data_IF_299506805787
#
_entry.id   IF_299506805787
#
_cell.length_a   1.000
_cell.length_b   1.000
_cell.length_c   1.000
_cell.angle_alpha   90.00
_cell.angle_beta   90.00
_cell.angle_gamma   90.00
#
_symmetry.space_group_name_H-M   'P 1'
#
loop_
_entity.id
_entity.type
_entity.pdbx_description
1 polymer ?
#
# COMPACT_ATOMS: atom_id res chain seq x y z
N UNK A 1 -0.41 13.44 -3.26
CA UNK A 1 0.68 12.69 -4.37
C UNK A 1 -0.12 11.57 -5.10
N UNK A 2 -0.13 11.77 -6.32
CA UNK A 2 -0.47 10.82 -7.46
C UNK A 2 0.81 9.61 -7.40
N UNK A 3 0.16 8.76 -8.41
CA UNK A 3 1.22 7.90 -8.42
C UNK A 3 2.47 7.67 -8.88
N UNK A 4 2.85 8.98 -9.87
CA UNK A 4 4.16 9.27 -9.95
C UNK A 4 5.01 10.19 -9.69
N UNK A 5 4.19 10.76 -8.43
CA UNK A 5 4.73 11.64 -7.53
C UNK A 5 5.19 10.43 -6.63
N UNK A 6 4.56 9.41 -6.20
CA UNK A 6 4.97 8.47 -5.23
C UNK A 6 6.13 7.86 -5.68
N UNK A 7 6.05 7.70 -6.85
CA UNK A 7 7.45 6.96 -7.97
C UNK A 7 8.39 7.41 -7.78
N UNK A 8 8.41 8.45 -7.38
CA UNK A 8 10.06 9.10 -6.92
C UNK A 8 10.41 9.42 -5.35
N UNK A 9 9.57 8.43 -4.30
CA UNK A 9 10.27 8.36 -3.58
C UNK A 9 10.09 7.04 -3.11
N UNK A 10 9.21 6.14 -3.85
CA UNK A 10 9.07 4.48 -3.48
C UNK A 10 10.13 4.21 -4.77
N UNK A 11 10.54 3.19 -4.22
CA UNK A 11 11.25 2.41 -5.84
C UNK A 11 10.52 1.04 -6.37
N UNK A 12 9.09 0.85 -5.57
CA UNK A 12 8.33 -0.19 -5.90
C UNK A 12 7.57 0.30 -7.63
N UNK A 13 7.72 -0.59 -7.99
CA UNK A 13 6.98 -0.43 -9.56
C UNK A 13 6.38 -1.87 -9.74
N UNK A 14 5.24 -1.66 -10.95
CA UNK A 14 4.35 -1.95 -11.47
C UNK A 14 3.57 -3.05 -10.39
N UNK A 15 3.50 -4.47 -10.56
CA UNK A 15 2.98 -5.11 -9.59
C UNK A 15 3.02 -5.14 -7.99
N UNK A 16 3.98 -4.24 -8.03
CA UNK A 16 4.54 -4.39 -6.42
C UNK A 16 4.27 -2.48 -5.85
N UNK A 17 4.07 -2.06 -6.78
CA UNK A 17 3.48 -0.50 -6.70
C UNK A 17 2.14 -0.64 -6.13
N UNK A 18 1.75 -0.74 -4.86
CA UNK A 18 0.60 -1.13 -4.35
C UNK A 18 -0.13 -0.10 -3.57
N UNK A 19 -0.40 1.11 -4.27
CA UNK A 19 -0.67 2.65 -3.57
C UNK A 19 -0.83 3.62 -4.52
N UNK A 20 -1.98 3.96 -4.95
CA UNK A 20 -2.63 4.79 -5.90
C UNK A 20 -2.60 6.34 -5.46
N UNK A 21 -2.64 6.66 -4.64
CA UNK A 21 -2.90 8.02 -4.25
C UNK A 21 -2.15 8.12 -2.69
N UNK A 22 -1.77 8.88 -2.35
CA UNK A 22 -1.29 8.75 -0.48
C UNK A 22 -0.99 10.38 -0.44
N UNK A 23 -1.47 11.01 0.89
CA UNK A 23 -1.08 12.35 0.83
C UNK A 23 -0.66 12.56 2.76
N UNK A 24 -0.51 13.66 3.19
CA UNK A 24 0.31 13.83 4.50
C UNK A 24 -1.20 14.79 5.35
N UNK A 25 -1.96 14.76 6.14
CA UNK A 25 -2.58 15.77 6.76
C UNK A 25 -1.98 15.86 8.36
N UNK A 26 -1.90 17.03 8.64
CA UNK A 26 -1.49 17.16 9.98
C UNK A 26 -0.40 16.16 10.45
N UNK A 27 0.40 15.63 9.65
CA UNK A 27 1.38 14.78 10.34
C UNK A 27 1.10 12.90 10.27
N UNK A 28 -0.10 13.26 9.56
CA UNK A 28 -0.63 11.40 9.36
C UNK A 28 -0.10 11.23 8.13
N UNK A 29 -0.17 10.30 8.08
CA UNK A 29 -0.47 9.61 5.97
C UNK A 29 -1.71 8.64 5.99
N UNK A 30 -2.17 9.55 4.51
CA UNK A 30 -3.65 8.95 4.82
C UNK A 30 -3.38 8.38 2.96
N UNK A 31 -3.42 6.97 2.98
CA UNK A 31 -3.11 6.15 1.25
C UNK A 31 -4.44 5.63 1.03
N UNK A 32 -4.63 6.05 -0.22
CA UNK A 32 -5.89 4.64 -1.38
C UNK A 32 -5.33 4.00 -2.24
N UNK A 33 -5.69 2.57 -1.68
CA UNK A 33 -6.00 1.51 -3.08
C UNK A 33 -7.53 1.20 -3.45
N UNK A 34 -7.71 1.20 -4.66
CA UNK A 34 -9.29 0.50 -5.13
C UNK A 34 -8.28 -0.85 -5.77
N UNK A 35 -8.98 -1.86 -4.92
CA UNK A 35 -8.77 -3.20 -5.88
C UNK A 35 -9.52 -3.69 -6.92
N UNK A 36 -8.87 -4.13 -8.03
CA UNK A 36 -9.27 -3.74 -9.29
C UNK A 36 -10.03 -5.55 -9.45
N UNK A 37 -9.57 -6.48 -9.16
CA UNK A 37 -9.47 -7.63 -9.15
C UNK A 37 -8.77 -8.65 -10.14
N UNK A 38 -8.02 -7.57 -11.07
CA UNK A 38 -6.80 -7.75 -12.15
C UNK A 38 -5.40 -8.62 -11.04
N UNK A 39 -5.75 -8.31 -10.31
CA UNK A 39 -4.22 -7.91 -9.14
C UNK A 39 -3.48 -9.54 -9.45
N UNK A 40 -2.31 -9.72 -9.61
CA UNK A 40 -1.28 -10.84 -9.54
C UNK A 40 -1.77 -11.86 -8.45
N UNK A 41 -1.86 -11.61 -6.98
CA UNK A 41 -2.16 -12.18 -5.69
C UNK A 41 -3.84 -12.50 -5.64
N UNK A 42 -4.58 -11.89 -6.71
CA UNK A 42 -5.93 -12.38 -6.40
C UNK A 42 -6.10 -13.54 -7.34
N UNK A 43 -5.15 -14.18 -8.25
CA UNK A 43 -5.27 -15.42 -9.14
C UNK A 43 -5.21 -16.39 -8.24
N UNK A 44 -4.39 -16.55 -7.63
CA UNK A 44 -4.15 -17.37 -6.34
C UNK A 44 -4.52 -17.26 -4.88
N UNK A 45 -5.02 -16.43 -4.79
CA UNK A 45 -6.06 -16.12 -3.52
C UNK A 45 -7.34 -15.75 -3.63
N UNK A 46 -8.13 -16.30 -3.60
CA UNK A 46 -8.48 -17.80 -4.16
C UNK A 46 -8.87 -18.14 -4.98
N UNK A 47 -8.95 -18.83 -6.16
CA UNK A 47 -9.68 -19.25 -7.17
C UNK A 47 -11.11 -19.58 -7.17
N UNK A 48 -12.05 -18.74 -7.68
CA UNK A 48 -13.52 -18.86 -7.12
C UNK A 48 -13.59 -18.02 -5.78
N UNK A 49 -12.95 -17.85 -4.94
CA UNK A 49 -13.30 -16.58 -3.93
C UNK A 49 -12.24 -15.80 -3.86
N UNK A 50 -11.64 -14.41 -4.41
CA UNK A 50 -10.51 -13.97 -4.37
C UNK A 50 -10.79 -12.75 -3.02
N UNK A 51 -9.68 -12.70 -2.54
CA UNK A 51 -9.62 -12.09 -1.00
C UNK A 51 -8.32 -11.55 -1.38
N UNK A 52 -8.07 -9.94 -0.66
CA UNK A 52 -6.47 -9.75 -0.96
C UNK A 52 -5.74 -10.49 0.40
N UNK A 53 -4.67 -10.47 0.00
CA UNK A 53 -4.10 -11.43 1.11
C UNK A 53 -3.92 -10.40 2.57
N UNK A 54 -3.71 -10.61 3.58
CA UNK A 54 -3.52 -9.78 5.06
C UNK A 54 -2.47 -9.14 4.68
N UNK A 55 -0.88 -10.28 4.45
CA UNK A 55 0.07 -9.44 4.00
C UNK A 55 0.36 -8.44 2.93
N UNK A 56 -0.39 -8.37 1.64
CA UNK A 56 -0.43 -6.91 0.85
C UNK A 56 -1.11 -6.36 1.50
N UNK A 57 -2.04 -6.15 2.57
CA UNK A 57 -2.84 -4.65 3.32
C UNK A 57 -1.79 -4.60 4.05
N UNK A 58 -0.61 -5.05 4.37
CA UNK A 58 0.28 -4.70 5.45
C UNK A 58 1.19 -3.75 4.58
N UNK A 59 1.50 -4.49 3.25
CA UNK A 59 2.45 -3.62 2.17
C UNK A 59 2.08 -2.62 1.75
N UNK A 60 0.67 -2.75 1.25
CA UNK A 60 -0.45 -1.54 1.18
C UNK A 60 -0.33 0.40 2.18
N UNK A 61 -0.16 -0.20 3.47
CA UNK A 61 0.30 0.73 4.50
C UNK A 61 1.19 0.76 4.45
N UNK A 62 2.41 0.56 4.58
CA UNK A 62 3.54 0.24 4.52
C UNK A 62 3.99 1.17 3.70
N UNK A 63 3.64 1.30 2.12
CA UNK A 63 3.77 2.05 0.76
C UNK A 63 3.24 3.94 1.12
N UNK A 64 2.22 3.21 1.48
CA UNK A 64 0.90 4.40 1.94
C UNK A 64 1.92 5.35 2.47
N UNK A 65 2.78 5.02 3.99
CA UNK A 65 3.28 5.21 5.14
C UNK A 65 4.76 6.12 4.70
N UNK A 66 5.12 5.47 3.99
CA UNK A 66 6.44 6.13 3.06
C UNK A 66 6.60 7.85 2.73
N UNK A 67 5.40 7.93 2.72
CA UNK A 67 5.39 9.41 1.72
C UNK A 67 5.36 10.65 2.92
N UNK A 68 5.24 9.99 4.18
CA UNK A 68 6.19 10.49 5.39
C UNK A 68 7.55 10.87 5.59
N UNK A 69 8.42 10.18 4.66
CA UNK A 69 9.74 10.18 4.09
C UNK A 69 10.47 11.54 3.23
N UNK A 70 8.79 11.06 2.58
CA UNK A 70 9.49 12.21 1.03
C UNK A 70 10.58 13.42 1.41
N UNK A 71 10.11 14.42 2.34
CA UNK A 71 11.36 15.36 2.64
C UNK A 71 12.58 15.32 3.24
N UNK A 72 12.46 13.70 3.93
CA UNK A 72 13.96 13.51 4.42
C UNK A 72 14.80 12.55 4.01
N UNK A 73 14.06 11.32 3.22
CA UNK A 73 14.91 10.48 2.45
C UNK A 73 16.23 11.02 1.61
N UNK A 74 16.97 10.77 1.72
CA UNK A 74 18.44 10.67 0.58
C UNK A 74 18.73 10.29 -0.76
N UNK A 75 18.38 10.77 -1.71
CA UNK A 75 18.37 10.74 -3.22
C UNK A 75 18.67 9.05 -3.13
N UNK A 76 18.20 8.20 -3.84
CA UNK A 76 18.36 6.55 -4.16
C UNK A 76 18.73 5.81 -2.80
N UNK A 77 17.74 6.06 -1.76
CA UNK A 77 17.67 5.65 -0.50
C UNK A 77 16.07 4.51 -0.94
N UNK A 78 16.57 3.17 -0.29
CA UNK A 78 15.45 2.24 -0.34
C UNK A 78 14.84 1.75 1.37
N UNK A 79 13.89 2.49 1.67
CA UNK A 79 12.85 2.50 2.63
C UNK A 79 12.71 0.89 2.61
N UNK A 80 13.21 0.43 4.09
CA UNK A 80 13.11 -0.88 4.61
C UNK A 80 11.99 -0.82 5.65
N UNK A 81 11.01 -1.67 5.45
CA UNK A 81 10.15 -2.21 6.62
C UNK A 81 10.72 -3.87 7.37
N UNK A 82 11.01 -2.60 8.52
CA UNK A 82 11.36 -3.91 9.25
C UNK A 82 10.76 -4.36 10.67
N UNK A 83 9.57 -4.08 10.80
CA UNK A 83 8.50 -4.59 11.68
C UNK A 83 7.03 -4.23 12.10
N UNK A 84 6.42 -5.11 11.95
CA UNK A 84 4.86 -5.52 12.47
C UNK A 84 4.54 -5.24 13.92
N UNK A 85 3.75 -4.65 14.57
CA UNK A 85 3.44 -5.56 15.68
C UNK A 85 1.94 -5.10 15.82
N UNK A 86 1.07 -6.19 16.72
CA UNK A 86 -0.42 -6.01 17.07
C UNK A 86 -1.10 -5.80 15.56
N UNK A 87 -1.21 -6.54 14.50
CA UNK A 87 -1.68 -6.57 13.24
C UNK A 87 -2.77 -7.44 13.31
N UNK A 88 -3.99 -6.91 13.17
CA UNK A 88 -5.34 -7.56 13.47
C UNK A 88 -5.86 -7.50 12.18
N UNK A 89 -6.72 -8.50 11.21
CA UNK A 89 -7.42 -8.13 10.24
C UNK A 89 -9.43 -8.79 10.58
N UNK A 90 -9.74 -7.88 10.50
CA UNK A 90 -11.45 -8.26 11.02
C UNK A 90 -12.42 -8.27 9.66
N UNK A 91 -11.86 -7.77 8.35
CA UNK A 91 -13.00 -8.06 7.56
C UNK A 91 -12.28 -8.69 5.99
N UNK A 92 -12.29 -9.11 5.24
CA UNK A 92 -11.93 -9.91 4.53
C UNK A 92 -12.09 -8.57 3.34
N UNK A 93 -11.15 -8.12 2.68
CA UNK A 93 -10.75 -7.17 1.30
C UNK A 93 -10.94 -7.81 -0.25
N UNK A 94 -12.09 -7.36 -0.78
CA UNK A 94 -12.58 -8.04 -2.20
C UNK A 94 -12.03 -6.93 -3.38
N UNK A 95 -12.29 -7.81 -4.37
CA UNK A 95 -12.38 -6.97 -5.66
C UNK A 95 -13.62 -5.70 -5.59
N UNK A 96 -13.62 -4.63 -5.93
CA UNK A 96 -14.33 -3.65 -6.24
C UNK A 96 -14.21 -3.05 -4.39
N UNK A 97 -13.54 -3.64 -3.34
CA UNK A 97 -13.52 -2.30 -2.24
C UNK A 97 -12.13 -1.63 -2.77
N UNK A 98 -12.48 -0.30 -1.79
CA UNK A 98 -11.39 0.75 -1.61
C UNK A 98 -10.87 0.35 -0.68
N UNK A 99 -9.54 0.52 -0.53
CA UNK A 99 -8.59 0.41 0.72
C UNK A 99 -8.39 1.82 1.32
N UNK A 100 -8.55 2.53 2.18
CA UNK A 100 -8.21 3.67 3.03
C UNK A 100 -7.13 3.40 4.15
N UNK A 101 -6.20 4.17 4.27
CA UNK A 101 -5.10 4.18 5.09
C UNK A 101 -4.66 5.22 5.81
N UNK A 102 -4.85 5.18 7.36
CA UNK A 102 -4.39 5.75 8.35
C UNK A 102 -3.08 5.61 9.03
N UNK A 103 -1.81 6.53 8.74
CA UNK A 103 -0.15 5.59 9.19
C UNK A 103 0.31 7.03 9.93
#
# INVERSE_FOLDING_TARGET
MNKEEIMKILPHRDNMLLVEQAQVIDGVAHGRYTVRGDEWFLQGHFPGNPVVPGVILCEMMAQATCVLLAESLPEASTPYFTSMDHVKFKNPVRPGDTLETEC
#
